data_IF_709222538043
#
_entry.id   IF_709222538043
#
_cell.length_a   1.000
_cell.length_b   1.000
_cell.length_c   1.000
_cell.angle_alpha   90.00
_cell.angle_beta   90.00
_cell.angle_gamma   90.00
#
_symmetry.space_group_name_H-M   'P 1'
#
loop_
_entity.id
_entity.type
_entity.pdbx_description
1 polymer ?
#
# COMPACT_ATOMS: atom_id res chain seq x y z
N UNK A 1 -39.90 16.85 -10.70
CA UNK A 1 -39.07 17.84 -9.88
C UNK A 1 -38.17 17.62 -9.76
N UNK A 2 -36.80 17.97 -11.05
CA UNK A 2 -35.43 17.48 -11.07
C UNK A 2 -34.88 17.62 -9.39
N UNK A 3 -33.53 16.94 -9.46
CA UNK A 3 -32.33 17.51 -7.94
C UNK A 3 -31.74 18.10 -8.91
N UNK A 4 -31.99 19.66 -8.74
CA UNK A 4 -30.78 20.76 -9.53
C UNK A 4 -29.88 20.35 -8.32
N UNK A 5 -28.51 19.98 -8.74
CA UNK A 5 -27.44 20.88 -8.22
C UNK A 5 -26.98 20.21 -7.02
N UNK A 6 -27.16 18.68 -6.45
CA UNK A 6 -25.85 18.57 -5.58
C UNK A 6 -24.37 18.14 -6.08
N UNK A 7 -24.07 19.28 -6.64
CA UNK A 7 -21.95 19.12 -6.60
C UNK A 7 -21.95 17.96 -5.90
N UNK A 8 -21.88 16.81 -6.38
CA UNK A 8 -21.08 15.18 -5.71
C UNK A 8 -19.92 16.02 -4.84
N UNK A 9 -19.82 16.18 -3.45
CA UNK A 9 -19.19 16.50 -2.42
C UNK A 9 -18.41 15.28 -2.53
N UNK A 10 -16.80 15.33 -2.93
CA UNK A 10 -16.00 14.12 -2.61
C UNK A 10 -15.70 14.34 -1.13
N UNK A 11 -15.48 13.04 -1.09
CA UNK A 11 -15.11 12.18 0.43
C UNK A 11 -14.33 13.54 1.33
N UNK A 12 -13.05 13.94 1.08
CA UNK A 12 -12.18 14.91 1.57
C UNK A 12 -11.79 15.93 0.95
N UNK A 13 -12.84 16.48 0.02
CA UNK A 13 -12.56 18.20 -0.60
C UNK A 13 -12.51 19.43 1.29
N UNK A 14 -12.75 19.06 1.71
CA UNK A 14 -12.70 20.26 2.78
C UNK A 14 -11.19 20.24 3.14
N UNK A 15 -9.95 18.83 2.61
CA UNK A 15 -8.62 19.17 3.04
C UNK A 15 -7.72 19.41 2.46
N UNK A 16 -7.02 20.11 2.78
CA UNK A 16 -5.57 20.54 2.18
C UNK A 16 -4.26 19.86 2.39
N UNK A 17 -3.57 19.55 1.69
CA UNK A 17 -2.13 18.57 2.02
C UNK A 17 -0.95 19.27 1.50
N UNK A 18 0.09 19.60 2.16
CA UNK A 18 1.33 19.73 1.68
C UNK A 18 1.92 18.46 1.52
N UNK A 19 2.38 18.19 0.76
CA UNK A 19 3.13 16.74 0.66
C UNK A 19 4.98 17.04 0.16
N UNK A 20 5.51 16.92 1.10
CA UNK A 20 7.52 17.06 0.96
C UNK A 20 7.34 15.25 0.81
N UNK A 21 6.66 14.59 0.89
CA UNK A 21 7.40 13.17 0.59
C UNK A 21 8.22 13.15 -0.94
N UNK A 22 9.16 12.00 -0.91
CA UNK A 22 9.19 11.37 -2.29
C UNK A 22 9.22 9.90 -2.08
N UNK A 23 9.79 9.65 -3.47
CA UNK A 23 9.67 8.30 -3.54
C UNK A 23 8.44 6.94 -3.59
N UNK A 24 8.57 6.26 -2.54
CA UNK A 24 7.16 5.56 -2.47
C UNK A 24 6.09 6.08 -1.28
N UNK A 25 6.27 5.85 -0.38
CA UNK A 25 5.23 6.00 0.84
C UNK A 25 4.44 7.45 1.33
N UNK A 26 5.18 7.90 1.34
CA UNK A 26 4.39 9.48 1.27
C UNK A 26 3.10 9.37 0.05
N UNK A 27 3.90 9.53 -1.25
CA UNK A 27 3.25 9.81 -2.35
C UNK A 27 2.26 9.04 -2.66
N UNK A 28 2.36 8.07 -2.25
CA UNK A 28 1.20 6.91 -2.08
C UNK A 28 0.12 7.39 -1.29
N UNK A 29 0.47 7.43 -0.01
CA UNK A 29 -0.79 7.84 0.30
C UNK A 29 -1.24 9.28 0.52
N UNK A 30 -0.44 10.31 -0.14
CA UNK A 30 -1.32 11.23 -0.64
C UNK A 30 -2.11 10.92 -1.90
N UNK A 31 -1.39 10.19 -3.00
CA UNK A 31 -2.37 9.59 -4.30
C UNK A 31 -3.96 8.89 -3.45
N UNK A 32 -3.98 8.36 -2.27
CA UNK A 32 -5.11 7.81 -1.71
C UNK A 32 -5.69 9.16 -1.26
N UNK A 33 -5.27 9.79 -0.56
CA UNK A 33 -6.03 11.39 -0.07
C UNK A 33 -6.68 11.75 -1.17
N UNK A 34 -5.40 12.09 -2.64
CA UNK A 34 -5.66 13.22 -4.04
C UNK A 34 -7.08 12.23 -4.52
N UNK A 35 -7.48 10.88 -4.74
CA UNK A 35 -7.81 9.77 -5.18
C UNK A 35 -9.46 10.47 -4.42
N UNK A 36 -10.02 10.12 -3.03
CA UNK A 36 -10.74 10.26 -2.30
C UNK A 36 -11.18 12.19 -2.00
N UNK A 37 -10.49 13.09 -2.78
CA UNK A 37 -11.12 14.12 -2.83
C UNK A 37 -9.94 15.28 -2.65
N UNK A 38 -9.19 15.30 -1.72
CA UNK A 38 -8.01 16.05 -0.81
C UNK A 38 -7.80 17.00 -2.18
N UNK A 39 -7.18 17.81 -1.56
CA UNK A 39 -6.41 19.19 -2.65
C UNK A 39 -4.77 18.93 -2.07
N UNK A 40 -4.20 18.44 -2.77
CA UNK A 40 -2.97 17.76 -2.61
C UNK A 40 -1.80 18.82 -3.32
N UNK A 41 -1.07 19.59 -2.65
CA UNK A 41 0.16 20.21 -3.25
C UNK A 41 1.85 19.50 -2.98
N UNK A 42 1.80 19.03 -4.04
CA UNK A 42 3.12 18.62 -4.08
C UNK A 42 4.61 19.59 -3.79
N UNK A 43 4.98 19.39 -3.02
CA UNK A 43 6.12 20.02 -2.89
C UNK A 43 7.37 19.95 -2.95
N UNK A 44 8.16 19.79 -4.56
CA UNK A 44 9.67 19.45 -4.67
C UNK A 44 10.95 20.62 -4.65
N UNK A 45 12.20 19.61 -4.76
CA UNK A 45 13.01 20.25 -5.03
C UNK A 45 13.49 21.23 -6.36
N UNK A 46 13.80 22.20 -6.51
CA UNK A 46 14.39 22.48 -7.99
C UNK A 46 15.14 21.14 -8.68
N UNK A 47 14.61 21.17 -9.63
CA UNK A 47 15.32 20.02 -10.28
C UNK A 47 15.38 18.81 -10.38
N UNK A 48 14.28 18.42 -9.24
CA UNK A 48 13.62 16.66 -9.02
C UNK A 48 12.98 16.32 -10.54
N UNK A 49 13.92 15.23 -10.60
CA UNK A 49 13.76 14.06 -11.36
C UNK A 49 12.92 12.52 -11.26
N UNK A 50 12.29 12.22 -12.35
CA UNK A 50 11.53 11.15 -12.11
C UNK A 50 12.51 10.18 -12.06
N UNK A 51 13.14 9.14 -11.50
CA UNK A 51 14.16 8.48 -11.08
C UNK A 51 13.57 7.13 -11.50
N UNK A 52 12.08 7.00 -11.53
CA UNK A 52 11.81 5.80 -11.44
C UNK A 52 10.33 5.41 -12.70
N UNK A 53 10.10 6.64 -12.99
CA UNK A 53 9.79 6.65 -14.05
C UNK A 53 8.22 6.56 -13.48
N UNK A 54 7.62 6.38 -12.20
CA UNK A 54 6.36 6.27 -11.47
C UNK A 54 5.70 7.79 -10.80
N UNK A 55 6.29 8.66 -11.18
CA UNK A 55 5.80 10.12 -10.72
C UNK A 55 4.03 10.06 -12.16
N UNK A 56 4.06 9.51 -12.36
CA UNK A 56 3.41 10.08 -13.54
C UNK A 56 1.58 9.31 -12.82
N UNK A 57 1.90 8.02 -11.80
CA UNK A 57 1.01 7.63 -11.13
C UNK A 57 0.91 8.38 -9.73
N UNK A 58 2.27 7.82 -9.28
CA UNK A 58 1.90 8.80 -7.65
C UNK A 58 1.36 10.16 -7.52
N UNK A 59 1.41 10.61 -8.38
CA UNK A 59 1.63 12.35 -8.68
C UNK A 59 -0.17 12.47 -9.27
N UNK A 60 -0.83 11.78 -9.75
CA UNK A 60 -1.89 12.09 -10.34
C UNK A 60 -3.17 12.98 -9.43
N UNK A 61 -3.65 14.01 -9.80
CA UNK A 61 -4.36 14.99 -9.57
C UNK A 61 -4.08 15.50 -8.43
N UNK A 62 -2.45 15.59 -8.33
CA UNK A 62 -1.70 17.17 -7.40
C UNK A 62 -1.31 18.12 -8.10
N UNK A 63 -1.59 18.96 -7.81
CA UNK A 63 -0.72 20.04 -7.73
C UNK A 63 0.97 20.07 -7.15
N UNK A 64 1.69 20.88 -8.24
CA UNK A 64 3.15 20.63 -7.93
C UNK A 64 3.85 22.28 -7.63
N UNK A 65 4.49 22.43 -6.89
CA UNK A 65 5.60 23.42 -6.62
C UNK A 65 6.71 23.24 -6.52
N UNK A 66 7.75 24.15 -6.64
CA UNK A 66 9.16 23.51 -6.38
C UNK A 66 9.70 24.91 -5.33
N UNK A 67 10.33 24.52 -4.55
CA UNK A 67 10.79 25.15 -3.59
C UNK A 67 11.79 24.87 -2.93
N UNK A 68 13.65 25.40 -2.50
CA UNK A 68 14.40 24.78 -2.16
C UNK A 68 14.31 25.11 -0.84
N UNK A 69 14.19 24.32 -0.03
CA UNK A 69 14.11 24.48 1.54
C UNK A 69 15.36 24.75 2.20
N UNK A 70 16.52 24.76 1.89
CA UNK A 70 17.74 25.93 2.31
C UNK A 70 18.19 27.26 2.35
N UNK A 71 16.58 27.97 1.08
CA UNK A 71 16.58 29.36 0.87
C UNK A 71 15.41 30.11 1.85
N UNK A 72 15.58 31.03 2.37
CA UNK A 72 14.66 31.65 3.68
C UNK A 72 13.52 31.85 3.07
N UNK A 73 13.41 32.15 2.04
CA UNK A 73 12.40 32.48 1.21
C UNK A 73 11.35 31.57 1.35
N UNK A 74 11.93 30.34 0.78
CA UNK A 74 11.44 29.36 0.09
C UNK A 74 10.63 28.75 1.80
N UNK A 75 11.38 28.72 3.16
CA UNK A 75 10.72 28.40 4.29
C UNK A 75 9.76 29.53 4.93
N UNK A 76 9.72 30.75 4.61
CA UNK A 76 8.38 32.02 5.04
C UNK A 76 7.33 31.40 3.66
N UNK A 77 7.74 31.03 2.52
CA UNK A 77 6.45 30.88 1.29
C UNK A 77 5.46 29.47 2.43
N UNK A 78 6.36 28.41 2.75
CA UNK A 78 5.98 27.36 3.49
C UNK A 78 5.26 27.25 4.46
N UNK A 79 5.83 28.37 5.69
CA UNK A 79 5.07 28.97 6.54
C UNK A 79 3.39 29.71 6.52
N UNK A 80 3.72 30.13 5.11
CA UNK A 80 2.67 31.22 4.93
C UNK A 80 1.43 30.23 3.96
N UNK A 81 1.73 28.96 3.21
CA UNK A 81 0.81 27.86 2.82
C UNK A 81 0.56 27.11 4.01
N UNK A 82 0.93 27.16 5.44
CA UNK A 82 0.29 26.08 6.51
C UNK A 82 -0.60 26.59 7.30
N UNK A 83 -0.52 28.12 7.03
CA UNK A 83 -2.03 28.76 7.39
C UNK A 83 -3.44 28.45 6.72
N UNK A 84 -3.29 27.80 5.34
CA UNK A 84 -4.38 27.52 4.94
C UNK A 84 -4.50 25.60 3.98
N UNK A 85 -3.25 25.12 5.05
CA UNK A 85 -3.29 23.69 4.88
C UNK A 85 -3.77 23.28 5.95
N UNK A 86 -4.68 21.84 5.93
CA UNK A 86 -5.27 21.21 7.14
C UNK A 86 -3.66 20.56 7.68
N UNK A 87 -2.72 19.56 7.01
CA UNK A 87 -2.17 18.55 6.75
C UNK A 87 -0.79 18.77 6.12
N UNK A 88 0.03 18.57 6.91
CA UNK A 88 1.81 18.24 6.61
C UNK A 88 1.86 16.70 6.30
N UNK A 89 2.66 16.16 5.35
CA UNK A 89 3.20 14.64 4.99
C UNK A 89 4.80 15.09 4.48
N UNK A 90 5.64 14.38 5.50
CA UNK A 90 7.16 14.49 4.72
C UNK A 90 7.76 13.41 5.47
N UNK A 91 8.75 13.26 4.85
CA UNK A 91 9.50 12.04 4.87
C UNK A 91 11.17 12.12 5.14
N UNK A 92 11.44 12.78 5.38
CA UNK A 92 12.63 13.55 5.96
C UNK A 92 13.62 12.58 7.30
N UNK A 93 14.80 12.87 7.49
CA UNK A 93 15.40 12.11 8.27
C UNK A 93 14.86 13.04 9.71
N UNK A 94 14.79 12.64 10.38
CA UNK A 94 14.42 12.91 12.04
C UNK A 94 15.30 14.10 11.94
N UNK A 95 14.49 15.27 13.05
CA UNK A 95 15.21 16.52 13.06
C UNK A 95 15.54 17.39 11.71
N UNK A 96 15.39 16.84 10.35
CA UNK A 96 15.59 17.47 9.46
C UNK A 96 14.59 18.99 9.20
N UNK A 97 13.31 18.46 9.55
CA UNK A 97 12.40 19.49 9.43
C UNK A 97 12.67 20.27 10.90
N UNK A 98 12.88 20.21 11.71
CA UNK A 98 12.93 20.71 13.13
C UNK A 98 13.93 21.68 12.54
N UNK A 99 15.45 21.27 12.16
CA UNK A 99 16.58 22.32 11.53
C UNK A 99 16.40 23.05 10.61
N UNK A 100 15.05 23.34 9.94
CA UNK A 100 14.40 23.98 8.50
C UNK A 100 13.54 25.48 9.08
N UNK A 101 13.16 24.97 10.73
CA UNK A 101 12.17 25.64 11.05
C UNK A 101 10.80 25.26 10.63
N UNK A 102 10.61 24.01 10.25
CA UNK A 102 9.29 23.57 9.77
C UNK A 102 8.72 22.23 10.39
N UNK A 103 9.65 22.29 11.64
CA UNK A 103 9.08 20.72 12.45
C UNK A 103 7.57 21.16 13.15
N UNK A 104 7.12 20.22 13.75
CA UNK A 104 5.76 20.13 14.21
C UNK A 104 5.57 21.84 14.89
N UNK A 105 6.32 21.87 16.19
CA UNK A 105 6.08 22.83 17.08
C UNK A 105 6.27 24.17 16.36
N UNK A 106 7.12 24.11 15.10
CA UNK A 106 6.71 25.69 14.82
C UNK A 106 6.16 25.76 13.82
N UNK A 107 5.36 24.72 13.02
CA UNK A 107 4.27 24.99 11.75
C UNK A 107 2.94 24.96 13.23
N UNK A 108 2.73 24.45 14.31
CA UNK A 108 1.62 24.37 15.39
C UNK A 108 1.45 25.70 15.71
N UNK A 109 2.61 26.60 15.94
CA UNK A 109 2.31 28.18 16.54
C UNK A 109 1.96 28.80 15.26
N UNK A 110 1.86 28.47 14.31
CA UNK A 110 0.93 29.01 12.83
C UNK A 110 -0.39 28.86 12.62
N UNK A 111 -0.50 27.48 13.15
CA UNK A 111 -1.84 26.51 12.59
C UNK A 111 -1.97 25.98 13.63
N UNK A 112 -2.85 25.87 15.05
CA UNK A 112 -2.66 25.09 16.30
C UNK A 112 -3.61 23.99 15.78
N UNK A 113 -4.39 23.83 14.18
CA UNK A 113 -5.20 22.78 13.70
C UNK A 113 -4.75 21.99 12.89
N UNK A 114 -3.13 22.05 12.59
CA UNK A 114 -2.60 21.21 11.77
C UNK A 114 -1.91 20.13 12.70
N UNK A 115 -2.26 19.04 11.34
CA UNK A 115 -1.74 17.77 11.44
C UNK A 115 -0.47 17.65 10.74
N UNK A 116 0.46 17.29 11.07
CA UNK A 116 1.98 16.58 10.74
C UNK A 116 1.96 15.25 10.79
N UNK A 117 2.32 14.77 9.48
CA UNK A 117 2.38 13.18 9.33
C UNK A 117 3.88 13.05 9.04
N UNK A 118 4.94 12.57 9.71
CA UNK A 118 6.15 12.10 9.67
C UNK A 118 6.31 10.64 9.14
N UNK A 119 6.91 9.95 8.05
CA UNK A 119 6.60 9.00 7.88
C UNK A 119 8.47 8.33 7.72
N UNK A 120 8.67 7.19 8.14
CA UNK A 120 10.29 7.23 8.21
C UNK A 120 10.61 5.86 8.63
N UNK A 121 11.54 5.50 8.38
CA UNK A 121 11.76 3.73 8.30
C UNK A 121 11.78 3.09 10.11
N UNK A 122 12.20 3.83 10.60
CA UNK A 122 12.30 3.37 12.18
C UNK A 122 11.34 3.89 13.21
N UNK A 123 11.00 5.24 12.96
CA UNK A 123 10.22 6.52 13.67
C UNK A 123 10.80 7.57 13.83
N UNK A 124 10.34 8.65 14.85
CA UNK A 124 11.14 9.48 15.36
C UNK A 124 12.26 9.44 16.77
N UNK A 125 11.83 8.22 17.12
CA UNK A 125 12.53 8.03 18.74
C UNK A 125 13.32 6.72 18.47
N UNK A 126 13.56 5.86 19.40
CA UNK A 126 14.53 4.50 19.07
C UNK A 126 15.77 4.94 19.05
N UNK A 127 16.58 3.66 18.98
CA UNK A 127 18.38 3.41 18.87
C UNK A 127 18.40 3.89 17.41
N UNK A 128 17.45 3.33 16.66
CA UNK A 128 17.74 3.27 15.15
C UNK A 128 17.15 4.79 14.10
N UNK A 129 16.54 5.59 14.83
CA UNK A 129 15.82 6.22 14.21
C UNK A 129 16.78 7.37 12.87
N UNK A 130 18.19 7.09 13.29
CA UNK A 130 18.85 7.93 12.16
C UNK A 130 19.50 7.22 11.40
N UNK A 131 19.20 5.74 11.16
CA UNK A 131 19.64 4.78 10.27
C UNK A 131 19.23 4.82 9.20
N UNK A 132 19.75 4.68 8.01
CA UNK A 132 19.77 4.68 6.37
C UNK A 132 18.66 3.22 6.72
N UNK A 133 17.52 2.87 5.57
CA UNK A 133 17.03 1.97 4.71
C UNK A 133 16.22 1.84 3.86
N UNK A 134 15.95 0.86 3.32
CA UNK A 134 14.39 0.46 2.30
C UNK A 134 13.62 -0.41 3.24
N UNK A 135 12.72 -0.49 2.16
CA UNK A 135 11.33 -1.23 2.66
C UNK A 135 12.20 -3.13 2.94
N UNK A 136 13.06 -3.80 2.32
CA UNK A 136 13.65 -5.14 3.11
C UNK A 136 14.24 -4.94 3.90
N UNK A 137 14.88 -3.72 4.61
CA UNK A 137 15.31 -3.62 5.72
C UNK A 137 14.57 -3.62 6.54
N UNK A 138 13.41 -2.58 6.39
CA UNK A 138 12.16 -2.51 7.63
C UNK A 138 11.54 -3.97 7.88
N UNK A 139 11.06 -4.86 6.51
CA UNK A 139 10.07 -5.94 7.19
C UNK A 139 10.92 -7.34 7.89
N UNK A 140 12.63 -7.00 7.60
CA UNK A 140 13.66 -7.77 8.12
C UNK A 140 13.57 -7.65 9.58
N UNK A 141 13.69 -6.56 10.05
CA UNK A 141 13.75 -6.21 11.52
C UNK A 141 12.27 -5.95 12.08
N UNK A 142 11.38 -6.05 11.61
CA UNK A 142 10.35 -5.99 11.69
C UNK A 142 9.62 -7.64 12.08
N UNK A 143 10.60 -8.61 11.39
CA UNK A 143 10.71 -10.31 12.07
C UNK A 143 9.41 -10.88 10.57
N UNK A 144 9.01 -10.23 9.62
CA UNK A 144 8.39 -10.84 8.91
C UNK A 144 9.47 -11.56 7.78
N UNK A 145 10.23 -11.47 7.43
CA UNK A 145 11.32 -11.63 6.48
C UNK A 145 11.71 -12.89 7.16
N UNK A 146 11.74 -13.46 8.41
CA UNK A 146 12.73 -14.40 9.42
C UNK A 146 11.60 -15.69 9.05
N UNK A 147 10.18 -16.28 8.78
CA UNK A 147 9.35 -17.06 8.52
C UNK A 147 8.90 -16.99 6.83
N UNK A 148 9.00 -15.95 6.51
CA UNK A 148 8.92 -15.79 4.61
C UNK A 148 9.79 -16.72 4.06
N UNK A 149 9.36 -17.51 3.13
CA UNK A 149 10.19 -18.57 1.87
C UNK A 149 10.25 -19.55 2.44
N UNK A 150 11.16 -20.14 2.04
CA UNK A 150 11.02 -21.70 2.02
C UNK A 150 12.99 -21.85 2.96
N UNK A 151 12.97 -23.42 3.70
CA UNK A 151 14.10 -23.26 4.36
C UNK A 151 15.37 -23.61 3.67
N UNK A 152 15.18 -24.21 2.34
CA UNK A 152 16.53 -24.22 1.16
C UNK A 152 16.48 -22.88 0.54
N UNK A 153 16.03 -22.09 0.26
CA UNK A 153 15.84 -20.73 -0.48
C UNK A 153 16.24 -19.27 0.19
N UNK A 154 16.02 -19.58 1.70
CA UNK A 154 15.78 -18.78 2.50
C UNK A 154 14.98 -17.58 2.60
N UNK A 155 14.88 -16.45 3.13
CA UNK A 155 13.73 -15.37 2.77
C UNK A 155 13.41 -14.76 1.60
N UNK A 156 11.87 -14.64 1.20
CA UNK A 156 11.58 -14.82 0.35
C UNK A 156 11.87 -13.28 -0.30
N UNK A 157 11.66 -12.62 -1.37
CA UNK A 157 12.16 -11.66 -2.03
C UNK A 157 10.81 -11.39 -2.33
N UNK A 158 10.11 -10.12 -2.34
CA UNK A 158 8.90 -9.14 -2.06
C UNK A 158 8.61 -8.91 -3.56
N UNK A 159 7.69 -9.37 -4.84
CA UNK A 159 7.73 -7.91 -5.91
C UNK A 159 6.81 -6.80 -5.39
N UNK A 160 6.71 -6.24 -4.46
CA UNK A 160 6.15 -5.37 -4.12
C UNK A 160 7.01 -4.69 -2.76
N UNK A 161 6.64 -3.22 -2.09
CA UNK A 161 6.96 -2.67 -1.32
C UNK A 161 6.00 -2.74 0.30
N UNK A 162 6.45 -3.58 0.81
CA UNK A 162 5.18 -4.11 2.22
C UNK A 162 5.18 -3.06 3.20
N UNK A 163 6.60 -3.12 3.48
CA UNK A 163 7.12 -1.92 4.79
C UNK A 163 6.40 -0.70 4.21
N UNK A 164 6.62 0.09 2.55
CA UNK A 164 6.70 1.57 1.98
C UNK A 164 4.85 1.31 1.92
N UNK A 165 4.48 0.48 1.47
CA UNK A 165 2.37 0.50 1.35
C UNK A 165 2.30 0.36 2.48
N UNK A 166 2.08 -1.25 2.29
CA UNK A 166 1.18 -1.30 3.84
C UNK A 166 1.60 -0.89 5.02
N UNK A 167 2.93 -0.83 5.17
CA UNK A 167 3.27 -0.17 6.56
C UNK A 167 3.68 1.16 6.85
N UNK A 168 3.73 2.22 6.05
CA UNK A 168 3.93 3.53 5.85
C UNK A 168 2.51 3.90 4.94
N UNK A 169 2.35 3.62 4.61
CA UNK A 169 1.20 4.51 3.16
C UNK A 169 -0.25 4.27 3.91
N UNK A 170 -0.60 2.84 4.14
CA UNK A 170 -1.61 2.60 4.74
C UNK A 170 -2.07 3.06 6.20
N UNK A 171 -1.17 3.11 6.54
CA UNK A 171 -0.71 3.53 8.28
C UNK A 171 -0.88 5.03 8.70
N UNK A 172 0.03 5.94 7.27
CA UNK A 172 -0.14 7.37 7.77
C UNK A 172 -1.87 7.62 7.15
N UNK A 173 -2.19 7.18 6.09
CA UNK A 173 -3.66 7.45 5.93
C UNK A 173 -4.96 6.93 6.83
N UNK A 174 -4.68 5.78 7.09
CA UNK A 174 -4.95 5.30 8.89
C UNK A 174 -4.96 6.85 9.81
N UNK A 175 -3.73 6.95 10.26
CA UNK A 175 -3.33 8.33 11.29
C UNK A 175 -3.92 9.33 11.05
N UNK A 176 -3.79 9.92 9.70
CA UNK A 176 -4.54 11.33 9.29
C UNK A 176 -5.95 11.45 9.10
N UNK A 177 -6.56 10.08 8.96
CA UNK A 177 -8.31 10.51 9.11
C UNK A 177 -8.84 10.48 10.65
N UNK A 178 -7.85 9.74 11.39
CA UNK A 178 -8.40 9.10 12.77
C UNK A 178 -7.73 10.89 13.26
N UNK A 179 -6.61 11.61 12.68
CA UNK A 179 -6.56 12.83 13.60
C UNK A 179 -7.52 14.05 12.99
N UNK A 180 -7.74 13.66 11.84
CA UNK A 180 -8.76 14.77 11.22
C UNK A 180 -10.08 14.57 12.11
N UNK A 181 -10.65 13.58 13.01
CA UNK A 181 -11.52 12.86 13.40
C UNK A 181 -11.59 13.87 14.69
N UNK A 182 -10.53 13.50 15.19
CA UNK A 182 -9.45 14.22 16.51
C UNK A 182 -10.19 16.09 16.10
N UNK A 183 -9.76 16.15 15.43
CA UNK A 183 -9.37 17.68 14.87
C UNK A 183 -11.33 17.82 14.84
N UNK A 184 -11.90 17.48 14.46
CA UNK A 184 -13.00 18.01 14.38
C UNK A 184 -13.96 17.83 15.39
N UNK A 185 -13.57 17.12 16.62
CA UNK A 185 -14.40 17.03 18.04
C UNK A 185 -13.43 18.29 18.91
N UNK A 186 -12.07 18.38 18.75
CA UNK A 186 -11.31 19.08 20.02
C UNK A 186 -11.39 20.50 19.41
N UNK A 187 -11.21 20.89 17.62
CA UNK A 187 -10.36 21.86 17.09
C UNK A 187 -8.91 22.07 17.49
N UNK A 188 -8.09 20.97 18.02
CA UNK A 188 -6.98 20.97 17.86
C UNK A 188 -5.72 19.86 16.64
N UNK A 189 -4.95 20.44 16.27
CA UNK A 189 -4.01 19.26 15.18
C UNK A 189 -3.60 18.63 16.28
N UNK A 190 -2.28 17.62 15.67
CA UNK A 190 -1.76 16.97 16.20
C UNK A 190 -0.46 16.34 15.37
N UNK A 191 0.90 15.92 15.75
CA UNK A 191 2.20 15.32 15.56
C UNK A 191 1.49 13.61 15.30
N UNK A 192 1.74 12.33 13.50
CA UNK A 192 1.93 11.67 13.93
C UNK A 192 3.15 11.32 13.25
N UNK A 193 3.99 10.28 13.96
CA UNK A 193 5.08 9.25 13.64
C UNK A 193 4.60 8.24 13.04
N UNK A 194 4.81 7.91 12.18
CA UNK A 194 4.89 6.61 11.13
C UNK A 194 6.30 6.10 11.27
N UNK A 195 6.23 5.12 11.90
CA UNK A 195 7.06 3.95 11.75
C UNK A 195 7.07 2.71 10.97
N UNK A 196 7.86 2.85 9.35
CA UNK A 196 7.40 1.60 8.82
C UNK A 196 7.86 0.39 9.26
N UNK A 197 8.81 0.35 10.04
CA UNK A 197 9.27 -0.87 11.42
C UNK A 197 8.22 -0.87 11.51
N UNK A 198 7.62 -0.12 12.95
CA UNK A 198 6.75 -1.00 13.62
C UNK A 198 5.40 -1.04 13.25
N UNK A 199 5.29 -0.44 11.77
CA UNK A 199 3.75 -0.97 11.17
C UNK A 199 4.03 -1.64 10.50
N UNK A 200 5.05 -2.27 9.64
CA UNK A 200 5.62 -3.52 9.78
C UNK A 200 5.23 -5.02 10.36
N UNK A 201 5.62 -4.45 11.96
CA UNK A 201 5.72 -5.76 13.09
C UNK A 201 4.24 -5.50 13.53
N UNK A 202 3.30 -4.86 13.21
CA UNK A 202 1.78 -4.75 13.58
C UNK A 202 0.90 -6.20 12.04
N UNK A 203 1.85 -6.35 11.21
CA UNK A 203 0.94 -7.34 10.08
C UNK A 203 1.56 -8.87 10.77
N UNK A 204 2.39 -9.35 11.73
CA UNK A 204 2.27 -10.61 12.42
C UNK A 204 1.35 -10.94 13.30
N UNK A 205 0.45 -10.25 12.69
CA UNK A 205 -1.15 -10.37 13.45
C UNK A 205 -1.68 -11.74 14.12
N UNK A 206 -1.54 -12.91 13.17
CA UNK A 206 -1.34 -14.50 13.55
C UNK A 206 -0.48 -14.81 14.45
N UNK A 207 1.05 -14.58 13.48
CA UNK A 207 2.62 -15.12 13.84
C UNK A 207 3.01 -14.66 15.22
N UNK A 208 2.35 -13.12 15.72
CA UNK A 208 2.90 -13.24 16.94
C UNK A 208 2.28 -13.62 18.32
N UNK A 209 1.16 -13.87 18.45
CA UNK A 209 0.49 -14.10 19.47
C UNK A 209 1.08 -15.75 19.65
N UNK A 210 0.90 -16.69 18.24
CA UNK A 210 1.84 -17.77 18.46
C UNK A 210 3.01 -17.75 18.94
N UNK A 211 3.39 -17.19 18.84
CA UNK A 211 5.18 -17.00 19.28
C UNK A 211 5.03 -15.78 20.44
N UNK A 212 4.73 -15.12 21.09
CA UNK A 212 4.39 -14.63 22.68
C UNK A 212 3.55 -15.17 23.29
N UNK A 213 2.49 -15.26 23.24
CA UNK A 213 1.52 -15.91 24.12
C UNK A 213 1.84 -17.76 24.08
N UNK A 214 2.46 -18.39 22.91
CA UNK A 214 2.53 -19.77 22.66
C UNK A 214 3.63 -20.57 22.96
N UNK A 215 4.76 -19.38 22.27
CA UNK A 215 6.26 -20.06 22.23
C UNK A 215 6.54 -20.56 21.27
N UNK A 216 5.83 -20.54 20.20
CA UNK A 216 5.98 -21.07 18.75
C UNK A 216 7.06 -20.56 18.57
N UNK A 217 8.27 -21.36 17.96
CA UNK A 217 9.61 -20.57 16.75
C UNK A 217 8.71 -20.64 15.52
N UNK A 218 8.74 -18.91 15.15
CA UNK A 218 8.36 -19.03 13.84
C UNK A 218 9.50 -19.42 12.76
N UNK A 219 9.28 -20.63 12.06
CA UNK A 219 10.04 -20.77 10.77
C UNK A 219 9.47 -20.40 9.26
N UNK A 220 10.09 -20.63 8.02
CA UNK A 220 9.55 -20.94 7.30
C UNK A 220 9.38 -22.33 6.52
N UNK A 221 8.07 -22.62 5.82
CA UNK A 221 7.24 -23.74 5.93
C UNK A 221 7.24 -24.92 7.19
N UNK A 222 6.84 -24.20 7.94
CA UNK A 222 6.60 -25.04 9.42
C UNK A 222 4.92 -24.26 9.77
N UNK A 223 4.38 -23.45 9.26
CA UNK A 223 3.08 -22.82 9.66
C UNK A 223 2.53 -23.13 9.16
N UNK A 224 0.78 -23.33 9.24
CA UNK A 224 -0.07 -23.72 8.62
C UNK A 224 0.19 -22.77 6.81
N UNK A 225 0.02 -21.56 7.43
CA UNK A 225 -0.07 -20.50 6.07
C UNK A 225 1.10 -20.26 5.46
N UNK A 226 2.17 -20.86 5.33
CA UNK A 226 3.28 -20.17 4.84
C UNK A 226 4.54 -21.90 4.31
N UNK A 227 3.04 -22.51 3.71
CA UNK A 227 3.76 -23.59 3.25
C UNK A 227 4.40 -24.65 4.17
N UNK A 228 3.89 -24.75 5.91
CA UNK A 228 4.19 -25.73 6.57
C UNK A 228 3.04 -26.86 5.94
N UNK A 229 1.69 -26.75 5.47
CA UNK A 229 1.01 -27.64 5.03
C UNK A 229 0.78 -27.44 3.44
N UNK A 230 -0.46 -28.07 3.07
CA UNK A 230 -1.07 -27.93 1.51
C UNK A 230 -1.31 -26.79 1.31
N UNK A 231 -1.73 -25.72 1.98
CA UNK A 231 -1.47 -24.31 2.09
C UNK A 231 -0.51 -23.77 1.20
N UNK A 232 0.07 -23.98 -0.13
CA UNK A 232 0.75 -23.76 -0.82
C UNK A 232 0.68 -23.25 -2.38
N UNK A 233 1.97 -23.04 -3.21
CA UNK A 233 1.75 -22.79 -4.69
C UNK A 233 1.98 -24.24 -5.23
N UNK A 234 1.40 -24.73 -6.18
CA UNK A 234 2.21 -25.71 -6.97
C UNK A 234 1.77 -25.39 -8.51
N UNK A 235 3.47 -25.75 -9.06
CA UNK A 235 3.87 -25.96 -10.36
C UNK A 235 2.95 -26.71 -11.69
N UNK A 236 2.47 -26.19 -12.19
CA UNK A 236 1.39 -27.09 -13.56
C UNK A 236 2.67 -27.38 -14.52
N UNK A 237 2.30 -28.02 -15.16
CA UNK A 237 3.19 -29.00 -16.39
C UNK A 237 3.93 -28.09 -17.30
N UNK A 238 3.47 -26.75 -17.78
CA UNK A 238 4.34 -25.93 -18.15
C UNK A 238 4.98 -24.67 -17.14
N UNK A 239 5.02 -25.04 -16.23
CA UNK A 239 6.07 -24.70 -15.01
C UNK A 239 5.45 -23.35 -14.58
N UNK A 240 4.01 -22.92 -14.81
CA UNK A 240 3.32 -22.12 -14.00
C UNK A 240 3.02 -22.34 -12.53
N UNK A 241 2.66 -21.71 -11.70
CA UNK A 241 2.23 -21.90 -10.42
C UNK A 241 0.26 -21.77 -10.28
N UNK A 242 0.08 -22.33 -9.63
CA UNK A 242 -1.55 -22.03 -8.94
C UNK A 242 -1.38 -22.26 -7.17
N UNK A 243 -1.90 -21.18 -6.62
CA UNK A 243 -2.07 -21.24 -5.60
C UNK A 243 -3.25 -21.55 -4.62
N UNK A 244 -3.33 -22.80 -3.77
CA UNK A 244 -4.22 -23.80 -3.01
C UNK A 244 -4.37 -22.91 -1.38
N UNK A 245 -5.30 -22.72 -1.09
CA UNK A 245 -5.97 -22.15 -0.01
C UNK A 245 -7.19 -23.20 0.67
N UNK A 246 -7.48 -23.96 0.17
CA UNK A 246 -8.49 -24.94 0.28
C UNK A 246 -8.66 -25.24 2.16
N UNK A 247 -8.72 -24.61 3.07
CA UNK A 247 -8.76 -24.82 4.29
C UNK A 247 -9.82 -25.16 4.60
N UNK A 248 -10.88 -25.38 4.57
CA UNK A 248 -12.58 -25.29 5.06
C UNK A 248 -12.32 -26.71 4.32
N UNK A 249 -12.95 -27.95 5.00
CA UNK A 249 -13.76 -29.65 4.43
C UNK A 249 -14.35 -29.14 2.97
N UNK A 250 -15.53 -28.34 2.71
CA UNK A 250 -15.92 -28.08 1.87
C UNK A 250 -15.14 -28.04 0.49
N UNK A 251 -14.10 -26.82 0.64
CA UNK A 251 -13.38 -26.45 -0.68
C UNK A 251 -12.40 -27.45 -0.67
N UNK A 252 -11.73 -28.28 0.47
CA UNK A 252 -10.91 -29.14 0.27
C UNK A 252 -11.26 -30.48 -0.15
N UNK A 253 -12.85 -30.93 -0.30
CA UNK A 253 -13.81 -31.74 -1.04
C UNK A 253 -13.93 -31.79 -2.17
N UNK A 254 -13.76 -30.58 -2.62
CA UNK A 254 -13.86 -29.49 -3.81
C UNK A 254 -12.13 -29.60 -4.56
N UNK A 255 -11.76 -29.23 -3.76
CA UNK A 255 -9.93 -29.84 -4.44
C UNK A 255 -9.71 -30.81 -4.66
N UNK A 256 -9.86 -31.96 -3.87
CA UNK A 256 -9.53 -33.23 -4.34
C UNK A 256 -10.64 -33.68 -5.49
N UNK A 257 -11.56 -33.67 -5.48
CA UNK A 257 -12.83 -33.38 -6.84
C UNK A 257 -12.15 -32.98 -7.89
N UNK A 258 -11.79 -31.89 -8.30
CA UNK A 258 -11.10 -31.26 -9.34
C UNK A 258 -9.74 -31.61 -10.03
N UNK A 259 -8.81 -31.86 -8.51
CA UNK A 259 -7.86 -33.10 -9.02
C UNK A 259 -7.97 -34.55 -9.66
N UNK A 260 -8.89 -34.70 -9.57
CA UNK A 260 -9.39 -36.06 -10.26
C UNK A 260 -8.99 -37.13 -9.12
N UNK A 261 -8.85 -37.13 -7.60
CA UNK A 261 -8.81 -37.47 -6.76
C UNK A 261 -9.42 -37.52 -5.62
N UNK A 262 -10.73 -37.66 -5.55
CA UNK A 262 -11.65 -37.75 -4.58
C UNK A 262 -11.37 -38.31 -2.81
N UNK A 263 -10.79 -39.57 -3.39
CA UNK A 263 -10.30 -40.29 -2.73
C UNK A 263 -9.01 -39.45 -0.87
N UNK A 264 -8.80 -38.98 -1.69
CA UNK A 264 -7.48 -37.88 -1.61
C UNK A 264 -8.52 -36.62 0.11
N UNK A 265 -9.45 -36.67 -0.07
CA UNK A 265 -10.43 -36.09 0.91
C UNK A 265 -9.90 -36.99 2.69
N UNK A 266 -10.55 -38.05 2.57
CA UNK A 266 -10.33 -38.55 3.81
C UNK A 266 -8.60 -38.47 4.25
N UNK A 267 -7.76 -38.73 3.45
CA UNK A 267 -6.51 -38.26 4.40
C UNK A 267 -6.10 -36.79 4.65
N UNK A 268 -6.68 -35.76 3.82
CA UNK A 268 -7.03 -34.76 3.98
C UNK A 268 -7.16 -34.11 5.23
N UNK A 269 -8.20 -34.69 5.85
CA UNK A 269 -8.95 -34.74 7.27
C UNK A 269 -8.13 -35.11 8.56
N UNK A 270 -6.70 -35.71 8.52
CA UNK A 270 -6.41 -36.31 9.13
C UNK A 270 -5.27 -35.29 9.38
N UNK A 271 -4.96 -35.20 10.89
CA UNK A 271 -3.98 -34.47 12.00
C UNK A 271 -2.33 -35.13 12.34
N UNK A 272 -2.18 -36.11 11.58
CA UNK A 272 -0.75 -36.62 11.90
C UNK A 272 -0.24 -36.28 10.26
N UNK A 273 1.34 -35.90 10.66
CA UNK A 273 2.10 -35.35 10.09
C UNK A 273 2.62 -35.56 8.94
N UNK A 274 2.28 -37.73 8.43
CA UNK A 274 2.63 -37.84 7.60
C UNK A 274 1.68 -37.96 6.36
N UNK A 275 0.43 -37.98 6.62
CA UNK A 275 -0.95 -38.03 6.32
C UNK A 275 -0.76 -36.48 5.58
N UNK A 276 -0.52 -35.44 6.33
CA UNK A 276 -0.02 -33.88 5.81
C UNK A 276 0.67 -33.95 4.68
N UNK A 277 1.59 -34.71 4.65
CA UNK A 277 3.00 -34.68 3.94
C UNK A 277 2.09 -35.03 2.54
N UNK A 278 1.61 -36.72 2.54
CA UNK A 278 1.34 -37.14 1.58
C UNK A 278 0.40 -36.57 0.85
N UNK A 279 -0.71 -35.80 1.17
CA UNK A 279 -1.75 -35.05 0.69
C UNK A 279 -0.94 -33.80 -0.05
N UNK A 280 -0.22 -33.19 0.79
CA UNK A 280 0.53 -32.00 -0.06
C UNK A 280 1.15 -32.57 -1.76
N UNK A 281 1.71 -34.10 -1.41
CA UNK A 281 2.79 -34.60 -2.23
C UNK A 281 1.51 -35.04 -3.49
N UNK A 282 0.60 -35.66 -2.75
CA UNK A 282 -0.22 -35.81 -4.10
C UNK A 282 -1.15 -34.87 -4.75
N UNK A 283 -1.79 -33.62 -4.20
CA UNK A 283 -1.90 -32.82 -4.88
C UNK A 283 -0.86 -31.70 -5.58
N UNK A 284 0.66 -31.88 -5.60
CA UNK A 284 1.86 -31.98 -6.21
C UNK A 284 1.74 -32.09 -7.49
N UNK A 285 1.48 -33.84 -7.39
CA UNK A 285 1.74 -34.62 -8.65
C UNK A 285 0.81 -34.61 -9.56
N UNK A 286 -0.58 -33.97 -8.89
CA UNK A 286 -1.95 -33.73 -9.84
C UNK A 286 -2.04 -32.75 -10.27
N UNK A 287 -0.84 -31.37 -10.16
CA UNK A 287 -1.18 -30.37 -11.05
C UNK A 287 0.26 -30.47 -11.95
N UNK A 288 1.01 -31.00 -11.66
CA UNK A 288 2.34 -31.26 -12.84
C UNK A 288 1.49 -32.45 -13.91
N UNK A 289 0.03 -32.63 -14.26
CA UNK A 289 -0.33 -33.60 -14.88
C UNK A 289 -0.91 -32.93 -16.25
N UNK A 290 -1.05 -31.28 -15.67
CA UNK A 290 -1.92 -30.59 -16.64
C UNK A 290 -1.36 -29.29 -16.63
N UNK A 291 -1.44 -28.62 -18.02
CA UNK A 291 -0.82 -27.18 -18.09
C UNK A 291 -1.88 -25.55 -17.48
N UNK A 292 -1.33 -24.58 -17.65
CA UNK A 292 -1.84 -23.88 -16.54
C UNK A 292 -3.21 -23.48 -17.02
N UNK A 293 -3.78 -23.76 -17.96
CA UNK A 293 -5.08 -23.40 -19.16
C UNK A 293 -6.26 -23.96 -18.71
N UNK A 294 -5.48 -25.53 -18.88
CA UNK A 294 -6.28 -26.78 -18.20
C UNK A 294 -6.82 -26.21 -16.75
N UNK A 295 -5.81 -26.04 -16.13
CA UNK A 295 -6.33 -26.00 -14.61
C UNK A 295 -7.35 -25.03 -14.21
N UNK A 296 -7.29 -23.65 -15.42
CA UNK A 296 -8.15 -22.81 -15.41
C UNK A 296 -9.50 -23.15 -15.33
N UNK A 297 -9.44 -23.89 -16.40
CA UNK A 297 -10.85 -24.31 -17.14
C UNK A 297 -11.46 -25.61 -16.31
N UNK A 298 -10.71 -26.03 -15.48
CA UNK A 298 -11.69 -27.04 -14.35
C UNK A 298 -11.67 -26.41 -13.30
N UNK A 299 -10.90 -25.33 -12.71
CA UNK A 299 -11.43 -24.51 -11.95
C UNK A 299 -12.58 -24.04 -11.74
N UNK A 300 -12.94 -23.71 -12.92
CA UNK A 300 -14.00 -22.93 -13.10
C UNK A 300 -15.15 -23.22 -12.90
N UNK A 301 -15.81 -24.90 -12.24
CA UNK A 301 -16.05 -25.53 -12.11
C UNK A 301 -16.05 -25.88 -10.65
N UNK A 302 -15.37 -25.33 -10.32
CA UNK A 302 -15.30 -26.16 -8.36
C UNK A 302 -14.93 -24.55 -7.79
N UNK A 303 -15.52 -24.33 -6.53
CA UNK A 303 -15.52 -23.96 -5.55
C UNK A 303 -14.34 -24.18 -4.52
N UNK A 304 -12.82 -24.25 -4.97
CA UNK A 304 -11.96 -24.82 -4.10
C UNK A 304 -11.06 -23.77 -3.69
N UNK A 305 -10.94 -22.73 -3.58
CA UNK A 305 -10.26 -22.03 -3.02
C UNK A 305 -8.55 -22.06 -3.82
N UNK A 306 -8.72 -22.40 -5.24
CA UNK A 306 -7.49 -22.47 -6.26
C UNK A 306 -7.34 -21.79 -7.50
N UNK A 307 -6.82 -20.30 -6.95
CA UNK A 307 -6.59 -19.55 -7.88
C UNK A 307 -5.34 -19.50 -8.72
N UNK A 308 -5.41 -18.88 -10.63
CA UNK A 308 -4.20 -19.15 -10.87
C UNK A 308 -3.19 -18.22 -10.78
N UNK A 309 -1.92 -18.06 -10.60
CA UNK A 309 -1.09 -17.30 -10.33
C UNK A 309 -0.91 -16.41 -11.24
N UNK A 310 -0.96 -15.07 -11.31
CA UNK A 310 -1.27 -14.36 -12.80
C UNK A 310 -0.21 -13.54 -13.13
N UNK A 311 0.45 -13.29 -14.12
CA UNK A 311 1.16 -12.22 -14.47
C UNK A 311 0.62 -10.89 -14.23
N UNK A 312 1.52 -9.82 -13.92
CA UNK A 312 0.44 -8.44 -13.67
C UNK A 312 -0.66 -7.98 -14.90
N UNK A 313 0.04 -8.31 -16.17
CA UNK A 313 -0.78 -8.02 -17.93
C UNK A 313 -2.02 -9.17 -18.08
N UNK A 314 -1.99 -10.23 -17.38
CA UNK A 314 -2.73 -10.91 -17.04
C UNK A 314 -4.38 -10.87 -16.22
N UNK A 315 -3.65 -10.28 -14.96
CA UNK A 315 -4.25 -9.93 -13.83
C UNK A 315 -5.23 -8.51 -13.93
N UNK A 316 -4.85 -7.38 -15.03
CA UNK A 316 -4.82 -6.64 -15.42
C UNK A 316 -6.64 -6.52 -16.54
N UNK A 317 -6.42 -8.07 -16.95
CA UNK A 317 -7.46 -8.28 -18.35
C UNK A 317 -8.45 -9.49 -17.92
N UNK A 318 -7.97 -9.79 -15.94
CA UNK A 318 -8.58 -10.11 -15.29
C UNK A 318 -10.55 -9.90 -15.14
N UNK A 319 -11.10 -10.76 -15.33
CA UNK A 319 -12.49 -10.51 -15.58
C UNK A 319 -13.41 -9.44 -14.06
N UNK A 320 -12.42 -10.67 -13.22
CA UNK A 320 -13.18 -9.51 -11.77
C UNK A 320 -12.28 -8.36 -11.89
N UNK A 321 -10.98 -8.27 -12.32
CA UNK A 321 -10.51 -6.65 -11.98
C UNK A 321 -11.35 -5.29 -13.04
N UNK A 322 -11.66 -6.12 -14.12
CA UNK A 322 -11.76 -5.46 -15.17
C UNK A 322 -13.58 -5.09 -14.60
N UNK A 323 -14.14 -5.65 -14.04
CA UNK A 323 -15.94 -5.30 -13.81
C UNK A 323 -15.78 -4.61 -12.77
N UNK A 324 -14.44 -4.77 -11.78
CA UNK A 324 -14.41 -3.56 -10.67
C UNK A 324 -13.80 -2.21 -11.39
N UNK A 325 -12.96 -2.28 -12.22
CA UNK A 325 -13.08 -1.14 -12.54
C UNK A 325 -11.59 -1.05 -12.36
N UNK A 326 -10.56 -1.84 -11.89
CA UNK A 326 -9.46 -1.69 -11.56
C UNK A 326 -8.40 -0.54 -12.33
N UNK A 327 -8.68 -0.67 -13.77
CA UNK A 327 -7.82 -0.05 -14.86
C UNK A 327 -8.56 1.31 -14.77
N UNK A 328 -7.93 2.46 -15.03
CA UNK A 328 -8.76 3.70 -15.54
C UNK A 328 -7.82 4.65 -16.58
N UNK A 329 -8.46 5.02 -17.18
CA UNK A 329 -7.64 6.34 -18.36
C UNK A 329 -7.17 7.12 -17.36
N UNK A 330 -6.30 8.12 -17.60
CA UNK A 330 -6.32 9.37 -16.89
C UNK A 330 -5.65 10.29 -18.21
N UNK A 331 -5.96 11.58 -17.82
CA UNK A 331 -5.22 12.81 -18.75
C UNK A 331 -3.90 12.99 -18.36
N UNK A 332 -3.06 13.18 -19.63
CA UNK A 332 -1.95 13.42 -19.60
C UNK A 332 -1.49 14.65 -19.54
N UNK A 333 -2.31 15.61 -19.77
CA UNK A 333 -2.39 17.17 -20.13
C UNK A 333 -1.74 17.30 -21.36
N UNK A 334 -1.61 16.73 -22.28
CA UNK A 334 -1.55 16.83 -23.42
C UNK A 334 -2.15 16.38 -24.79
N UNK A 335 -3.66 16.08 -24.57
CA UNK A 335 -4.65 15.49 -25.12
C UNK A 335 -4.44 14.07 -25.07
N UNK A 336 -3.75 13.22 -24.09
CA UNK A 336 -3.63 11.91 -24.37
C UNK A 336 -4.36 11.27 -23.22
N UNK A 337 -4.17 10.18 -22.91
CA UNK A 337 -5.05 9.26 -21.54
C UNK A 337 -3.77 8.01 -21.28
N UNK A 338 -3.22 8.07 -20.50
CA UNK A 338 -2.45 6.67 -19.56
C UNK A 338 -3.40 5.90 -18.85
N UNK A 339 -3.14 4.44 -18.97
CA UNK A 339 -3.62 3.80 -18.26
C UNK A 339 -3.02 3.48 -16.89
N UNK A 340 -3.38 3.64 -15.73
CA UNK A 340 -3.68 3.51 -14.17
C UNK A 340 -4.26 2.29 -13.76
N UNK A 341 -3.78 2.28 -12.60
CA UNK A 341 -4.58 1.90 -11.49
C UNK A 341 -5.37 2.95 -10.69
N UNK A 342 -6.56 2.25 -10.57
CA UNK A 342 -7.70 2.86 -9.93
C UNK A 342 -7.63 2.80 -8.53
N UNK A 343 -8.45 3.85 -7.54
CA UNK A 343 -8.61 3.56 -6.81
C UNK A 343 -9.17 2.78 -6.28
N UNK A 344 -8.71 1.73 -5.11
CA UNK A 344 -9.21 0.26 -4.71
C UNK A 344 -10.72 0.85 -3.63
N UNK A 345 -10.61 1.69 -3.15
CA UNK A 345 -12.03 2.16 -2.05
C UNK A 345 -12.75 2.67 -3.28
N UNK A 346 -14.41 1.42 -2.92
CA UNK A 346 -15.40 1.55 -3.43
C UNK A 346 -16.44 2.63 -2.28
N UNK A 347 -17.08 3.61 -2.41
CA UNK A 347 -18.06 3.98 -1.95
C UNK A 347 -19.32 4.08 -2.44
N UNK A 348 -20.49 4.07 -1.73
CA UNK A 348 -21.99 4.29 -2.26
C UNK A 348 -22.38 6.00 -3.05
N UNK A 349 -21.65 6.97 -2.97
CA UNK A 349 -22.02 8.16 -2.80
C UNK A 349 -20.88 9.12 -3.37
N UNK A 350 -19.48 8.23 -3.44
CA UNK A 350 -18.56 9.17 -4.51
C UNK A 350 -17.80 7.77 -5.47
N UNK A 351 -17.08 8.33 -6.10
CA UNK A 351 -16.72 7.94 -7.39
C UNK A 351 -15.65 8.71 -7.66
N UNK A 352 -14.25 8.00 -7.26
CA UNK A 352 -12.91 8.92 -7.71
C UNK A 352 -13.06 9.56 -9.06
N UNK A 353 -12.41 10.66 -9.02
CA UNK A 353 -12.33 11.71 -10.55
C UNK A 353 -10.67 11.88 -10.60
N UNK A 354 -9.95 11.36 -12.02
CA UNK A 354 -8.83 11.38 -12.25
C UNK A 354 -8.29 12.99 -13.14
N UNK A 355 -8.27 13.48 -12.44
CA UNK A 355 -8.24 14.61 -13.18
C UNK A 355 -7.08 15.01 -14.69
N UNK A 356 -5.86 14.82 -13.53
CA UNK A 356 -4.37 14.35 -14.73
C UNK A 356 -3.58 13.72 -14.16
N UNK A 357 -2.76 12.91 -15.09
CA UNK A 357 -1.54 12.37 -14.80
C UNK A 357 -0.63 13.40 -13.57
N UNK A 358 0.32 12.87 -12.98
CA UNK A 358 1.14 13.69 -12.67
C UNK A 358 1.64 14.65 -13.01
N UNK A 359 1.88 16.01 -12.47
CA UNK A 359 2.46 17.13 -13.57
C UNK A 359 3.75 17.44 -13.06
N UNK A 360 4.85 18.30 -14.28
CA UNK A 360 6.19 18.28 -14.12
C UNK A 360 5.88 18.74 -12.62
N UNK A 361 7.36 19.25 -11.73
CA UNK A 361 7.99 19.69 -11.13
C UNK A 361 7.53 21.28 -11.00
N UNK A 362 6.86 22.12 -10.00
CA UNK A 362 7.04 23.48 -10.20
C UNK A 362 5.93 23.79 -11.06
N UNK A 363 4.76 23.28 -11.92
CA UNK A 363 3.88 23.19 -12.69
C UNK A 363 2.83 24.44 -12.28
N UNK A 364 2.69 24.75 -10.96
CA UNK A 364 1.69 25.65 -10.58
C UNK A 364 2.53 26.72 -9.71
N UNK A 365 3.85 26.89 -10.15
CA UNK A 365 4.89 27.96 -8.83
C UNK A 365 4.20 29.42 -9.54
N UNK A 366 3.54 29.38 -10.83
CA UNK A 366 3.31 31.09 -10.92
C UNK A 366 2.27 31.30 -10.49
N UNK A 367 0.87 30.15 -10.39
CA UNK A 367 -0.33 30.00 -9.45
C UNK A 367 -0.14 30.13 -8.14
N UNK A 368 0.55 29.62 -7.43
CA UNK A 368 0.55 29.15 -5.77
C UNK A 368 1.50 29.93 -4.88
N UNK A 369 2.37 30.62 -5.78
CA UNK A 369 3.94 31.15 -4.79
C UNK A 369 3.98 32.89 -5.47
N UNK A 370 2.66 33.00 -6.09
CA UNK A 370 2.52 34.50 -6.58
C UNK A 370 2.36 35.45 -5.30
N UNK A 371 3.06 36.09 -4.61
CA UNK A 371 2.79 37.23 -3.44
C UNK A 371 2.02 38.28 -4.33
N UNK A 372 0.80 38.91 -3.57
CA UNK A 372 0.06 39.32 -4.10
C UNK A 372 0.65 40.99 -4.34
N UNK A 373 0.33 41.49 -5.36
CA UNK A 373 1.00 42.61 -5.82
C UNK A 373 0.36 43.47 -4.71
N UNK A 374 1.59 44.76 -4.05
CA UNK A 374 0.88 45.45 -2.96
C UNK A 374 0.40 46.44 -4.33
#
# INVERSE_FOLDING_TARGET
MEREGARLMTLLTHLKVLDFSTLLPGPFATLMLADLGADVLKVERPGAKDSWGVNQYLNRSKKSITLDLKQSDSIESVKKLVKEYDIVIEQFRPGVMERLGLGYEALKSINPKLIYCSITGFGQTGPYKDRPGHDINYISIAGLSGYSGTKKGGPAKNGTQIADLAGGSLHAVIGILSAVIHRERTGFGQAIDISMTDCSFTLNAISAPLNLQGGLELEPEKMMLNGGSFYDFYETKDGRHFSVGSLEPPFRKALCEAIGAPELYELSMKSDEESGIRFKTAIRLAFLERDFHEWQEIFTDFEACAEPVLTFTEAAEHPQLKERGMIVEVPDGKGNVQKQIACPIKTSVFTPEYKHAGLRPGQNNAEILRTPNR
#
